data_IF_019483280667
#
_entry.id   IF_019483280667
#
_cell.length_a   1.000
_cell.length_b   1.000
_cell.length_c   1.000
_cell.angle_alpha   90.00
_cell.angle_beta   90.00
_cell.angle_gamma   90.00
#
_symmetry.space_group_name_H-M   'P 1'
#
loop_
_entity.id
_entity.type
_entity.pdbx_description
1 polymer ?
#
# COMPACT_ATOMS: atom_id res chain seq x y z
N UNK A 1 -9.79 -23.29 11.86
CA UNK A 1 -8.10 -23.22 11.53
C UNK A 1 -7.61 -22.20 12.51
N UNK A 2 -7.20 -22.25 13.57
CA UNK A 2 -6.64 -21.37 14.68
C UNK A 2 -4.97 -21.47 14.66
N UNK A 3 -4.40 -20.37 13.38
CA UNK A 3 -2.85 -20.05 13.09
C UNK A 3 -2.88 -19.60 14.96
N UNK A 4 -2.56 -20.18 15.65
CA UNK A 4 -1.37 -19.27 16.75
C UNK A 4 -0.11 -18.93 16.12
N UNK A 5 -0.02 -17.84 16.15
CA UNK A 5 1.17 -17.28 15.82
C UNK A 5 1.51 -16.96 17.08
N UNK A 6 2.41 -17.25 17.29
CA UNK A 6 3.58 -17.03 18.85
C UNK A 6 4.47 -15.89 18.43
N UNK A 7 3.76 -14.51 18.64
CA UNK A 7 3.86 -13.07 18.17
C UNK A 7 5.35 -13.11 18.89
N UNK A 8 6.43 -13.54 18.14
CA UNK A 8 8.05 -13.32 19.05
C UNK A 8 7.90 -11.65 19.22
N UNK A 9 7.97 -11.24 20.93
CA UNK A 9 8.02 -10.12 21.24
C UNK A 9 8.99 -9.49 21.07
N UNK A 10 9.11 -8.28 19.80
CA UNK A 10 10.32 -7.52 19.65
C UNK A 10 10.48 -6.70 21.15
N UNK A 11 11.34 -6.83 21.98
CA UNK A 11 12.02 -6.05 22.97
C UNK A 11 11.39 -4.57 22.62
N UNK A 12 10.89 -3.96 23.49
CA UNK A 12 9.44 -2.43 23.00
C UNK A 12 8.64 -2.47 22.43
N UNK A 13 7.97 -3.40 22.57
CA UNK A 13 6.51 -3.54 21.66
C UNK A 13 6.08 -3.57 20.63
N UNK A 14 7.48 -3.15 19.54
CA UNK A 14 6.84 -2.77 17.70
C UNK A 14 6.60 -4.01 17.25
N UNK A 15 5.68 -4.01 16.71
CA UNK A 15 5.24 -5.63 15.54
C UNK A 15 6.76 -5.27 14.83
N UNK A 16 6.98 -6.89 14.54
CA UNK A 16 8.35 -7.03 13.39
C UNK A 16 7.46 -6.76 11.94
N UNK A 17 8.93 -6.74 11.36
CA UNK A 17 8.19 -6.27 9.82
C UNK A 17 7.61 -7.35 8.92
N UNK A 18 8.25 -8.38 9.60
CA UNK A 18 7.84 -10.11 8.85
C UNK A 18 6.78 -9.97 8.93
N UNK A 19 5.74 -9.84 10.54
CA UNK A 19 4.15 -9.53 10.44
C UNK A 19 3.44 -8.69 9.92
N UNK A 20 4.26 -7.32 10.11
CA UNK A 20 3.18 -6.60 8.86
C UNK A 20 3.22 -6.67 7.63
N UNK A 21 4.26 -7.07 7.13
CA UNK A 21 4.24 -7.50 5.69
C UNK A 21 3.34 -8.51 5.52
N UNK A 22 3.34 -10.05 6.71
CA UNK A 22 2.46 -10.96 6.56
C UNK A 22 0.64 -10.34 5.98
N UNK A 23 0.71 -9.32 7.30
CA UNK A 23 -0.86 -8.33 7.09
C UNK A 23 -0.58 -8.00 5.97
N UNK A 24 -0.27 -7.01 5.80
CA UNK A 24 -0.26 -6.06 4.58
C UNK A 24 -0.59 -7.07 3.39
N UNK A 25 -0.02 -8.00 2.94
CA UNK A 25 -0.42 -9.26 1.87
C UNK A 25 -1.80 -9.87 1.87
N UNK A 26 -2.05 -10.19 3.37
CA UNK A 26 -3.09 -10.78 3.48
C UNK A 26 -4.42 -10.09 3.11
N UNK A 27 -4.38 -9.03 3.52
CA UNK A 27 -5.21 -8.14 3.47
C UNK A 27 -5.65 -7.70 1.88
N UNK A 28 -4.40 -7.20 1.65
CA UNK A 28 -4.60 -6.68 0.20
C UNK A 28 -5.26 -8.10 -0.87
N UNK A 29 -4.47 -9.61 -0.74
CA UNK A 29 -5.26 -10.56 -1.66
C UNK A 29 -6.68 -11.05 -1.13
N UNK A 30 -6.90 -10.95 0.16
CA UNK A 30 -8.03 -11.25 0.64
C UNK A 30 -9.46 -9.81 0.76
N UNK A 31 -9.29 -8.80 0.84
CA UNK A 31 -9.88 -7.88 0.82
C UNK A 31 -9.91 -6.90 -0.61
N UNK A 32 -8.85 -6.29 -1.04
CA UNK A 32 -8.73 -5.47 -2.02
C UNK A 32 -8.55 -6.14 -3.40
N UNK A 33 -7.95 -6.77 -3.49
CA UNK A 33 -8.00 -8.01 -5.11
C UNK A 33 -9.49 -8.75 -5.42
N UNK A 34 -10.37 -8.83 -4.23
CA UNK A 34 -11.39 -9.78 -4.85
C UNK A 34 -12.66 -8.48 -5.45
N UNK A 35 -12.29 -7.76 -4.52
CA UNK A 35 -13.28 -6.04 -4.86
C UNK A 35 -13.22 -5.88 -5.92
N UNK A 36 -11.60 -5.71 -6.47
CA UNK A 36 -11.16 -5.20 -7.64
C UNK A 36 -11.70 -5.70 -8.15
N UNK A 37 -11.82 -7.30 -8.47
CA UNK A 37 -12.30 -8.35 -9.16
C UNK A 37 -13.93 -8.12 -9.76
N UNK A 38 -14.49 -8.37 -8.31
CA UNK A 38 -15.96 -7.87 -8.65
C UNK A 38 -16.58 -6.67 -9.01
N UNK A 39 -15.80 -5.70 -9.43
CA UNK A 39 -16.00 -4.65 -9.64
C UNK A 39 -15.68 -4.46 -11.77
N UNK A 40 -14.78 -5.68 -11.80
CA UNK A 40 -14.84 -6.16 -13.48
C UNK A 40 -15.90 -7.07 -13.84
N UNK A 41 -16.02 -7.82 -13.04
CA UNK A 41 -17.24 -9.10 -13.28
C UNK A 41 -18.75 -8.09 -13.09
N UNK A 42 -19.04 -7.50 -12.57
CA UNK A 42 -20.36 -6.64 -12.24
C UNK A 42 -20.36 -5.80 -13.58
N UNK A 43 -19.02 -4.77 -14.60
CA UNK A 43 -19.08 -4.43 -15.19
C UNK A 43 -19.36 -4.80 -16.59
N UNK A 44 -18.62 -6.13 -16.82
CA UNK A 44 -18.85 -6.93 -18.16
C UNK A 44 -20.36 -7.34 -18.01
N UNK A 45 -21.02 -7.87 -16.67
CA UNK A 45 -22.31 -8.08 -17.14
C UNK A 45 -23.53 -6.96 -17.15
N UNK A 46 -22.95 -5.85 -17.02
CA UNK A 46 -23.81 -5.07 -17.97
C UNK A 46 -24.67 -4.29 -16.46
N UNK A 47 -24.48 -4.59 -14.99
CA UNK A 47 -25.26 -4.74 -13.78
C UNK A 47 -24.41 -3.00 -13.50
N UNK A 48 -23.84 -2.20 -14.35
CA UNK A 48 -23.53 -0.82 -13.94
C UNK A 48 -23.15 0.13 -15.14
N UNK A 49 -23.66 0.66 -15.41
CA UNK A 49 -23.83 1.58 -16.03
C UNK A 49 -22.36 2.51 -16.67
N UNK A 50 -21.03 2.55 -15.69
CA UNK A 50 -20.00 3.02 -15.26
C UNK A 50 -19.05 2.14 -15.85
N UNK A 51 -18.71 2.05 -17.55
CA UNK A 51 -17.27 1.44 -17.99
C UNK A 51 -16.19 2.64 -17.37
N UNK A 52 -16.09 3.08 -16.24
CA UNK A 52 -15.34 4.14 -16.07
C UNK A 52 -14.17 3.22 -14.53
N UNK A 53 -13.40 3.98 -14.88
CA UNK A 53 -12.40 4.12 -13.48
C UNK A 53 -12.68 4.06 -12.23
N UNK A 54 -13.11 3.64 -11.30
CA UNK A 54 -13.36 3.25 -10.20
C UNK A 54 -12.10 3.58 -9.01
N UNK A 55 -12.03 4.47 -8.06
CA UNK A 55 -11.71 5.27 -7.16
C UNK A 55 -11.73 4.55 -5.51
N UNK A 56 -10.57 4.06 -5.12
CA UNK A 56 -10.46 3.68 -3.60
C UNK A 56 -9.56 4.29 -2.72
N UNK A 57 -9.90 4.75 -1.97
CA UNK A 57 -9.18 5.41 -1.06
C UNK A 57 -8.71 4.64 0.42
N UNK A 58 -7.78 4.48 0.50
CA UNK A 58 -6.94 3.68 1.61
C UNK A 58 -5.99 4.95 2.61
N UNK A 59 -6.44 4.87 3.66
CA UNK A 59 -5.84 5.83 4.71
C UNK A 59 -5.13 4.32 5.92
N UNK A 60 -3.63 5.16 5.78
CA UNK A 60 -3.03 4.30 6.21
C UNK A 60 -1.86 4.89 7.11
N UNK A 61 -0.72 4.38 7.85
CA UNK A 61 0.78 4.81 8.12
C UNK A 61 1.75 4.47 7.35
N UNK A 62 2.44 5.38 7.35
CA UNK A 62 3.68 5.58 6.04
C UNK A 62 4.78 3.98 6.22
N UNK A 63 4.94 3.63 6.95
CA UNK A 63 5.53 2.38 7.39
C UNK A 63 4.52 0.94 6.43
N UNK A 64 3.30 1.24 6.87
CA UNK A 64 2.62 -0.12 6.59
C UNK A 64 2.51 0.11 4.82
N UNK A 65 1.90 1.53 4.69
CA UNK A 65 2.08 2.25 3.10
C UNK A 65 3.24 1.86 1.91
N UNK A 66 4.47 1.84 2.73
CA UNK A 66 5.80 1.56 2.58
C UNK A 66 5.75 -0.05 2.11
N UNK A 67 5.64 -0.80 2.79
CA UNK A 67 5.72 -2.52 2.98
C UNK A 67 4.95 -2.69 2.27
N UNK A 68 3.84 -2.26 1.98
CA UNK A 68 2.70 -3.13 0.98
C UNK A 68 3.33 -2.59 -0.44
N UNK A 69 3.50 -1.28 -0.48
CA UNK A 69 4.23 -0.89 -2.33
C UNK A 69 5.65 -1.74 -2.40
N UNK A 70 6.31 -2.16 -1.54
CA UNK A 70 7.71 -2.67 -1.93
C UNK A 70 7.15 -3.88 -2.62
N UNK A 71 6.18 -4.65 -1.57
CA UNK A 71 5.40 -6.33 -1.45
C UNK A 71 4.40 -5.98 -3.24
N UNK A 72 3.94 -5.08 -3.21
CA UNK A 72 3.09 -4.76 -5.07
C UNK A 72 4.50 -5.18 -6.03
N UNK A 73 5.08 -4.25 -5.93
CA UNK A 73 6.89 -4.18 -6.85
C UNK A 73 7.11 -5.43 -7.15
N UNK A 74 6.93 -6.24 -6.12
CA UNK A 74 7.98 -7.91 -6.09
C UNK A 74 6.20 -8.39 -6.87
N UNK A 75 5.75 -8.24 -7.13
CA UNK A 75 4.52 -9.19 -7.93
C UNK A 75 4.25 -8.29 -9.39
N UNK A 76 3.10 -8.07 -9.90
CA UNK A 76 2.59 -7.59 -10.65
C UNK A 76 2.60 -6.04 -11.03
N UNK A 77 2.83 -5.05 -10.16
CA UNK A 77 3.00 -3.41 -10.58
C UNK A 77 4.62 -2.92 -10.45
N UNK A 78 4.48 -2.10 -11.21
CA UNK A 78 5.46 -1.57 -11.45
C UNK A 78 5.64 -0.19 -11.40
N UNK A 79 6.82 0.71 -11.01
CA UNK A 79 7.02 2.18 -10.68
C UNK A 79 7.05 2.57 -12.19
N UNK A 80 5.91 3.84 -11.92
CA UNK A 80 6.17 4.59 -13.56
C UNK A 80 7.67 5.95 -13.39
N UNK A 81 8.19 5.49 -14.75
CA UNK A 81 9.54 6.46 -14.89
C UNK A 81 9.39 7.56 -14.18
N UNK A 82 10.37 7.63 -13.36
CA UNK A 82 11.06 8.56 -12.39
C UNK A 82 10.43 8.56 -11.11
N UNK A 83 9.57 7.78 -10.76
CA UNK A 83 8.55 7.33 -9.46
C UNK A 83 9.84 6.67 -8.56
N UNK A 84 10.38 7.06 -7.33
CA UNK A 84 11.05 6.22 -6.42
C UNK A 84 10.30 6.36 -5.38
N UNK A 85 10.45 4.73 -4.76
CA UNK A 85 9.72 4.78 -3.66
C UNK A 85 10.93 5.16 -2.49
N UNK A 86 10.59 5.72 -1.62
CA UNK A 86 11.82 6.37 -0.26
C UNK A 86 10.63 6.58 0.58
N UNK A 87 11.17 7.26 1.73
CA UNK A 87 10.03 7.48 3.03
C UNK A 87 8.54 7.81 2.46
N UNK A 88 7.74 7.63 3.16
CA UNK A 88 6.51 8.70 2.84
C UNK A 88 6.35 9.05 3.73
N UNK A 89 5.79 10.23 3.50
CA UNK A 89 5.32 11.50 3.77
C UNK A 89 4.08 11.83 4.42
N UNK A 90 4.27 12.45 5.89
CA UNK A 90 3.17 12.67 6.68
C UNK A 90 2.08 12.94 5.49
N UNK A 91 1.15 12.84 5.78
CA UNK A 91 -0.28 13.46 4.96
C UNK A 91 -0.47 13.52 3.39
N UNK A 92 1.08 12.39 2.73
CA UNK A 92 1.04 12.46 1.45
C UNK A 92 0.15 11.57 0.60
N UNK A 93 -0.13 11.89 -0.90
CA UNK A 93 -0.77 10.59 -1.33
C UNK A 93 -0.11 10.16 -2.46
N UNK A 94 -0.15 8.74 -2.36
CA UNK A 94 0.41 7.86 -3.54
C UNK A 94 -0.77 7.46 -4.34
N UNK A 95 -0.66 7.03 -5.67
CA UNK A 95 -1.46 6.59 -6.34
C UNK A 95 -1.04 5.44 -7.32
N UNK A 96 -1.56 4.39 -6.77
CA UNK A 96 -1.75 3.16 -7.79
C UNK A 96 -2.88 3.05 -8.42
N UNK A 97 -2.29 2.49 -9.65
CA UNK A 97 -3.50 2.24 -11.03
C UNK A 97 -3.08 0.57 -11.12
N UNK A 98 -4.39 -0.02 -10.79
CA UNK A 98 -4.67 -1.52 -11.51
C UNK A 98 -5.60 -1.71 -12.62
N UNK A 99 -5.36 -2.70 -13.09
CA UNK A 99 -6.05 -3.05 -14.12
C UNK A 99 -6.72 -4.20 -13.69
N UNK A 100 -8.30 -4.46 -13.67
CA UNK A 100 -8.87 -5.00 -12.88
C UNK A 100 -9.06 -6.40 -13.38
N UNK A 101 -8.60 -6.68 -14.97
CA UNK A 101 -8.84 -7.99 -15.26
C UNK A 101 -7.71 -8.12 -14.98
N UNK A 102 -6.40 -8.15 -15.32
CA UNK A 102 -4.88 -8.56 -15.06
C UNK A 102 -4.51 -8.94 -13.72
N UNK A 103 -4.98 -7.68 -12.70
CA UNK A 103 -4.34 -7.13 -11.63
C UNK A 103 -2.81 -6.61 -12.00
N UNK A 104 -2.43 -6.40 -12.94
CA UNK A 104 -1.13 -5.76 -13.46
C UNK A 104 -1.55 -4.24 -12.94
N UNK A 105 -0.72 -3.79 -12.61
CA UNK A 105 -0.73 -2.09 -12.39
C UNK A 105 0.61 -1.37 -12.24
N UNK A 106 0.47 -0.05 -12.16
CA UNK A 106 1.72 1.29 -11.77
C UNK A 106 1.28 2.15 -10.50
N UNK A 107 2.73 1.96 -9.86
CA UNK A 107 2.53 3.59 -9.26
C UNK A 107 2.81 4.64 -9.58
N UNK A 108 1.74 5.33 -10.38
CA UNK A 108 1.76 7.11 -10.76
C UNK A 108 2.59 8.11 -9.75
N UNK A 109 2.33 7.98 -9.15
CA UNK A 109 2.52 8.97 -8.20
C UNK A 109 3.13 8.22 -6.37
N UNK A 110 4.05 8.93 -5.82
CA UNK A 110 4.53 8.50 -4.35
C UNK A 110 5.21 9.29 -3.52
N UNK A 111 4.19 9.50 -2.35
CA UNK A 111 4.60 10.09 -1.54
C UNK A 111 4.07 12.25 -2.12
N UNK A 112 3.48 11.80 -2.49
CA UNK A 112 2.80 12.94 -3.24
C UNK A 112 2.54 14.33 -2.30
N UNK A 113 2.76 15.37 -2.18
CA UNK A 113 2.47 16.46 -0.88
C UNK A 113 2.38 17.66 -1.20
N UNK A 114 2.06 17.64 -2.66
CA UNK A 114 2.08 19.14 -3.44
C UNK A 114 0.59 20.00 -2.98
N UNK A 115 -0.37 19.08 -2.28
CA UNK A 115 -1.44 19.88 -1.81
C UNK A 115 -1.14 20.25 -0.78
N UNK A 116 0.06 20.36 0.08
CA UNK A 116 0.63 21.04 1.43
C UNK A 116 1.61 22.07 1.24
N UNK A 117 1.40 22.92 -0.17
CA UNK A 117 1.92 23.79 -0.21
C UNK A 117 2.54 25.17 0.37
N UNK A 118 3.49 25.19 1.36
CA UNK A 118 3.68 26.53 2.25
C UNK A 118 3.44 25.81 3.63
N UNK A 119 3.08 24.76 3.84
CA UNK A 119 3.13 24.17 4.89
C UNK A 119 4.11 22.84 4.99
N UNK A 120 4.69 22.83 6.56
CA UNK A 120 6.03 22.16 6.95
C UNK A 120 5.40 20.44 7.14
N UNK A 121 6.00 19.98 5.91
CA UNK A 121 5.65 18.28 5.95
C UNK A 121 6.75 17.77 6.99
N UNK A 122 6.36 16.84 7.78
CA UNK A 122 6.77 16.10 8.72
C UNK A 122 7.00 14.85 7.88
N UNK A 123 8.19 13.61 8.17
CA UNK A 123 8.08 12.73 7.79
C UNK A 123 8.14 11.81 9.18
N UNK A 124 7.44 10.58 8.54
CA UNK A 124 6.78 9.66 9.41
C UNK A 124 7.62 9.22 10.61
N UNK A 125 7.35 9.24 11.53
CA UNK A 125 8.41 9.13 12.81
C UNK A 125 7.98 7.46 13.28
N UNK A 126 7.41 6.99 12.69
CA UNK A 126 6.93 5.51 13.18
C UNK A 126 8.07 4.27 12.34
N UNK A 127 9.18 4.89 12.06
CA UNK A 127 10.42 4.21 11.92
C UNK A 127 11.34 4.55 12.03
N UNK A 128 11.58 4.34 13.56
CA UNK A 128 13.01 4.84 14.39
C UNK A 128 14.08 3.54 13.23
N UNK A 129 14.42 4.99 12.62
CA UNK A 129 15.86 4.08 12.18
C UNK A 129 17.08 4.02 13.10
N UNK A 130 17.12 2.78 14.17
CA UNK A 130 18.16 2.74 14.64
C UNK A 130 19.23 2.79 14.27
N UNK A 131 20.06 3.52 14.45
CA UNK A 131 21.69 3.39 13.77
C UNK A 131 22.28 2.43 13.98
N UNK A 132 23.00 1.36 13.04
CA UNK A 132 23.65 0.63 14.07
C UNK A 132 24.95 0.83 14.70
N UNK A 133 24.50 0.26 15.89
CA UNK A 133 25.46 0.52 16.96
C UNK A 133 26.95 0.12 16.69
N UNK A 134 27.61 0.78 16.60
CA UNK A 134 29.24 0.73 16.30
C UNK A 134 29.71 -0.28 17.16
#
# INVERSE_FOLDING_TARGET
>A
MHVNAKLDRVPGGMEPISSMTARANAWWREAVMPWIKGQWEAAELGHERSQGRKDVLIVSHGGLIGILLQTLCKGTVRTEKGVRLTRCLNASVTVVEIEAASGKGKISRFSDVFHLKGSVVEENVDVQDTPPSA
#
